data_IF_466118549807
#
_entry.id   IF_466118549807
#
_cell.length_a   1.000
_cell.length_b   1.000
_cell.length_c   1.000
_cell.angle_alpha   90.00
_cell.angle_beta   90.00
_cell.angle_gamma   90.00
#
_symmetry.space_group_name_H-M   'P 1'
#
loop_
_entity.id
_entity.type
_entity.pdbx_description
1 polymer ?
#
# COMPACT_ATOMS: atom_id res chain seq x y z
N UNK A 1 44.95 36.14 42.91
CA UNK A 1 43.81 36.24 43.44
C UNK A 1 42.89 36.68 42.53
N UNK A 2 42.42 35.43 41.56
CA UNK A 2 41.34 36.52 40.88
C UNK A 2 40.15 35.33 40.76
N UNK A 3 39.24 35.85 41.45
CA UNK A 3 37.79 35.80 41.80
C UNK A 3 36.64 35.31 40.69
N UNK A 4 36.10 34.17 40.74
CA UNK A 4 34.96 33.59 40.16
C UNK A 4 33.83 34.28 40.51
N UNK A 5 33.12 35.09 39.47
CA UNK A 5 32.07 35.01 39.42
C UNK A 5 30.76 34.30 38.95
N UNK A 6 30.25 33.50 39.86
CA UNK A 6 28.69 32.62 39.40
C UNK A 6 27.59 33.28 38.97
N UNK A 7 27.19 32.66 38.07
CA UNK A 7 25.95 33.06 37.60
C UNK A 7 24.84 32.26 38.07
N UNK A 8 23.38 32.19 38.27
CA UNK A 8 22.68 31.51 38.85
C UNK A 8 22.09 30.90 37.83
N UNK A 9 21.89 29.73 37.87
CA UNK A 9 20.86 28.79 37.20
C UNK A 9 19.41 28.83 37.17
N UNK A 10 18.68 29.07 35.77
CA UNK A 10 17.67 29.35 35.10
C UNK A 10 17.05 27.86 34.80
N UNK A 11 16.39 27.81 35.72
CA UNK A 11 15.00 26.63 35.95
C UNK A 11 14.92 26.32 34.75
N UNK A 12 14.54 25.00 34.76
CA UNK A 12 14.26 23.69 34.46
C UNK A 12 13.02 23.72 33.57
N UNK A 13 12.36 24.20 32.19
CA UNK A 13 10.84 24.01 31.58
C UNK A 13 10.79 22.95 30.74
N UNK A 14 10.09 22.33 31.91
CA UNK A 14 9.34 20.77 31.93
C UNK A 14 8.18 21.17 30.44
N UNK A 15 8.88 20.76 29.39
CA UNK A 15 8.23 21.10 27.95
C UNK A 15 7.10 19.74 28.31
N UNK A 16 5.74 19.70 28.62
CA UNK A 16 4.73 18.86 28.57
C UNK A 16 4.02 19.03 27.28
N UNK A 17 4.44 17.63 26.53
CA UNK A 17 3.87 16.96 24.99
C UNK A 17 2.38 17.44 25.31
N UNK A 18 1.08 18.54 25.07
CA UNK A 18 0.15 18.23 24.61
C UNK A 18 0.26 17.63 23.02
N UNK A 19 -0.92 16.62 24.02
CA UNK A 19 -1.67 15.51 21.93
C UNK A 19 -2.91 16.24 22.08
N UNK A 20 -3.44 17.63 21.36
CA UNK A 20 -4.63 17.75 20.74
C UNK A 20 -3.93 18.19 19.65
N UNK A 21 -4.79 17.17 19.02
CA UNK A 21 -5.05 17.33 17.33
C UNK A 21 -6.34 18.31 17.28
N UNK A 22 -5.75 18.87 16.71
CA UNK A 22 -6.69 19.99 16.24
C UNK A 22 -7.43 19.52 14.81
N UNK A 23 -8.69 19.26 14.89
CA UNK A 23 -9.55 18.70 13.68
C UNK A 23 -9.76 20.07 13.25
N UNK A 24 -9.37 20.48 12.06
CA UNK A 24 -9.77 21.51 11.09
C UNK A 24 -10.89 20.93 10.60
N UNK A 25 -11.93 21.73 10.66
CA UNK A 25 -13.47 21.44 10.03
C UNK A 25 -13.50 22.00 8.49
N UNK A 26 -13.21 20.82 7.43
CA UNK A 26 -13.79 21.18 6.36
C UNK A 26 -15.15 21.90 6.03
N UNK A 27 -14.93 22.62 4.90
CA UNK A 27 -15.91 23.06 4.18
C UNK A 27 -17.36 22.38 4.16
N UNK A 28 -18.78 22.76 4.30
CA UNK A 28 -19.93 22.00 4.19
C UNK A 28 -20.28 21.84 2.87
N UNK A 29 -20.58 19.97 3.11
CA UNK A 29 -21.23 19.30 1.85
C UNK A 29 -22.80 20.40 1.78
N UNK A 30 -23.33 20.60 0.77
CA UNK A 30 -24.64 20.49 0.56
C UNK A 30 -25.50 19.48 -0.02
N UNK A 31 -26.34 18.70 0.82
CA UNK A 31 -27.12 18.09 0.29
C UNK A 31 -28.35 18.08 -0.68
N UNK A 32 -28.47 18.90 -1.70
CA UNK A 32 -29.88 18.29 -2.41
C UNK A 32 -29.62 17.75 -3.79
N UNK A 33 -30.73 16.81 -4.03
CA UNK A 33 -30.99 16.13 -5.51
C UNK A 33 -30.13 16.46 -6.71
N UNK A 34 -29.42 15.70 -8.00
CA UNK A 34 -29.44 15.54 -8.62
C UNK A 34 -28.42 14.04 -9.36
N UNK A 35 -29.00 13.49 -9.87
CA UNK A 35 -28.00 12.50 -10.82
C UNK A 35 -27.43 12.57 -11.71
N UNK A 36 -26.22 11.93 -12.37
CA UNK A 36 -24.96 12.58 -12.87
C UNK A 36 -25.74 12.02 -14.28
N UNK A 37 -25.69 13.23 -15.04
CA UNK A 37 -25.82 12.43 -16.99
C UNK A 37 -25.06 11.03 -17.25
N UNK A 38 -25.77 10.32 -17.57
CA UNK A 38 -25.32 9.43 -18.37
C UNK A 38 -24.37 9.65 -19.15
N UNK A 39 -22.99 10.13 -19.43
CA UNK A 39 -21.99 10.53 -20.64
C UNK A 39 -22.42 8.53 -21.94
N UNK A 40 -22.75 8.64 -22.65
CA UNK A 40 -22.72 7.96 -23.37
C UNK A 40 -21.72 8.01 -24.42
N UNK A 41 -20.52 7.11 -24.39
CA UNK A 41 -19.24 7.21 -24.92
C UNK A 41 -19.69 6.79 -26.68
N UNK A 42 -19.38 7.67 -27.60
CA UNK A 42 -19.95 6.99 -28.73
C UNK A 42 -18.82 6.31 -29.75
N UNK A 43 -18.01 5.65 -28.75
CA UNK A 43 -17.04 4.89 -29.80
C UNK A 43 -17.43 3.26 -29.26
N UNK A 44 -18.81 3.05 -28.72
CA UNK A 44 -18.68 1.36 -28.76
C UNK A 44 -20.03 1.32 -28.84
N UNK A 45 -19.54 0.57 -30.96
CA UNK A 45 -20.71 0.17 -31.43
C UNK A 45 -21.43 -1.02 -30.69
N UNK A 46 -23.18 -0.59 -31.32
CA UNK A 46 -24.16 -1.45 -30.74
C UNK A 46 -23.33 -3.15 -31.16
N UNK A 47 -22.70 -3.98 -30.73
CA UNK A 47 -22.87 -5.41 -31.22
C UNK A 47 -24.25 -6.04 -31.01
N UNK A 48 -25.10 -6.74 -31.47
CA UNK A 48 -26.26 -7.59 -30.81
C UNK A 48 -25.41 -8.98 -30.15
N UNK A 49 -25.94 -9.21 -29.12
CA UNK A 49 -24.96 -10.42 -28.72
C UNK A 49 -25.06 -11.63 -29.21
N UNK A 50 -23.51 -12.16 -29.48
CA UNK A 50 -23.43 -13.57 -30.46
C UNK A 50 -24.39 -14.23 -29.55
N UNK A 51 -25.12 -15.50 -30.34
CA UNK A 51 -26.29 -16.43 -29.93
C UNK A 51 -24.74 -17.72 -29.54
N UNK A 52 -24.97 -17.93 -28.06
CA UNK A 52 -23.86 -19.51 -27.87
C UNK A 52 -24.33 -20.42 -28.96
N UNK A 53 -22.72 -21.17 -28.71
CA UNK A 53 -22.30 -22.03 -29.74
C UNK A 53 -23.54 -23.35 -29.41
N UNK A 54 -24.22 -23.74 -30.75
CA UNK A 54 -24.86 -24.90 -30.70
C UNK A 54 -24.20 -26.34 -29.82
N UNK A 55 -24.34 -26.30 -28.73
CA UNK A 55 -23.69 -27.60 -27.70
C UNK A 55 -24.98 -28.48 -28.52
N UNK A 56 -24.46 -29.90 -29.40
CA UNK A 56 -25.12 -31.04 -29.25
C UNK A 56 -25.67 -31.28 -28.09
N UNK A 57 -26.85 -31.83 -28.40
CA UNK A 57 -27.89 -32.18 -27.18
C UNK A 57 -27.59 -33.88 -26.49
N UNK A 58 -26.85 -33.80 -25.80
CA UNK A 58 -26.83 -35.19 -25.22
C UNK A 58 -28.25 -35.08 -24.07
N UNK A 59 -28.75 -35.78 -25.05
CA UNK A 59 -30.00 -36.64 -24.54
C UNK A 59 -30.03 -36.86 -22.83
N UNK A 60 -30.70 -36.02 -21.98
CA UNK A 60 -30.69 -36.30 -20.60
C UNK A 60 -32.36 -36.06 -20.03
N UNK A 61 -32.93 -37.10 -19.54
CA UNK A 61 -34.34 -37.37 -19.47
C UNK A 61 -35.01 -35.91 -18.62
N UNK A 62 -36.22 -35.29 -19.70
CA UNK A 62 -36.97 -34.18 -19.28
C UNK A 62 -36.68 -33.80 -17.39
N UNK A 63 -36.44 -32.77 -16.77
CA UNK A 63 -36.27 -32.19 -16.23
C UNK A 63 -36.72 -30.78 -16.56
N UNK A 64 -38.39 -30.64 -15.77
CA UNK A 64 -39.03 -29.47 -16.23
C UNK A 64 -38.50 -28.35 -15.27
N UNK A 65 -38.34 -27.46 -16.24
CA UNK A 65 -37.98 -25.90 -16.12
C UNK A 65 -38.98 -25.76 -15.02
N UNK A 66 -38.35 -24.96 -13.12
CA UNK A 66 -39.33 -24.89 -12.86
C UNK A 66 -40.28 -23.33 -13.26
N UNK A 67 -41.57 -23.19 -12.83
CA UNK A 67 -42.35 -22.72 -13.10
C UNK A 67 -42.51 -20.93 -12.22
N UNK A 68 -41.67 -21.41 -11.06
CA UNK A 68 -41.68 -20.34 -9.79
C UNK A 68 -39.96 -20.46 -9.25
N UNK A 69 -39.48 -19.93 -9.12
CA UNK A 69 -37.96 -19.42 -8.40
C UNK A 69 -38.52 -19.99 -7.04
N UNK A 70 -39.19 -20.34 -6.38
CA UNK A 70 -39.64 -20.31 -5.38
C UNK A 70 -40.87 -21.64 -5.21
N UNK A 71 -40.60 -22.69 -4.31
CA UNK A 71 -42.04 -23.33 -4.40
C UNK A 71 -41.96 -24.13 -3.06
N UNK A 72 -42.85 -23.04 -2.36
CA UNK A 72 -43.33 -23.08 -0.56
C UNK A 72 -44.29 -24.75 -0.25
N UNK A 73 -44.34 -25.54 -1.54
CA UNK A 73 -45.51 -26.98 -1.18
C UNK A 73 -44.15 -28.11 -0.98
N UNK A 74 -42.66 -27.83 -1.55
CA UNK A 74 -41.93 -29.10 -1.25
C UNK A 74 -40.94 -28.51 0.24
N UNK A 75 -41.46 -29.58 0.69
CA UNK A 75 -40.30 -29.41 2.13
C UNK A 75 -38.99 -28.80 1.98
N UNK A 76 -38.12 -28.02 2.39
CA UNK A 76 -37.52 -26.94 2.62
C UNK A 76 -35.70 -28.03 2.46
N UNK A 77 -35.31 -29.47 2.32
CA UNK A 77 -34.40 -29.93 2.27
C UNK A 77 -33.25 -29.40 2.16
N UNK A 78 -33.06 -28.85 3.11
CA UNK A 78 -31.21 -27.95 2.96
C UNK A 78 -30.40 -29.39 3.81
N UNK A 79 -29.84 -29.93 2.44
CA UNK A 79 -28.99 -30.79 3.14
C UNK A 79 -27.66 -29.75 3.60
N UNK A 80 -27.60 -29.78 4.69
CA UNK A 80 -26.95 -28.84 5.63
C UNK A 80 -25.53 -29.47 4.82
N UNK A 81 -25.31 -30.51 5.23
CA UNK A 81 -24.01 -31.43 4.94
C UNK A 81 -23.19 -31.41 3.65
N UNK A 82 -24.07 -31.21 2.74
CA UNK A 82 -23.85 -30.56 1.16
C UNK A 82 -23.42 -29.33 0.80
N UNK A 83 -23.93 -28.65 1.95
CA UNK A 83 -23.73 -27.02 1.65
C UNK A 83 -22.51 -26.66 2.27
N UNK A 84 -22.06 -27.51 3.33
CA UNK A 84 -20.81 -27.02 4.05
C UNK A 84 -19.95 -27.67 3.30
N UNK A 85 -19.96 -28.85 2.95
CA UNK A 85 -18.69 -29.81 1.88
C UNK A 85 -18.52 -28.74 0.92
N UNK A 86 -19.46 -28.50 0.41
CA UNK A 86 -19.07 -27.99 -0.84
C UNK A 86 -18.89 -26.00 -0.90
N UNK A 87 -19.09 -25.46 0.39
CA UNK A 87 -18.42 -24.08 0.85
C UNK A 87 -16.89 -24.66 1.17
N UNK A 88 -16.86 -25.54 2.23
CA UNK A 88 -15.30 -25.94 2.66
C UNK A 88 -14.51 -26.34 1.40
N UNK A 89 -14.99 -27.24 0.49
CA UNK A 89 -14.05 -27.73 -0.83
C UNK A 89 -13.55 -26.32 -1.71
N UNK A 90 -14.82 -25.09 -2.17
CA UNK A 90 -14.47 -24.36 -2.28
C UNK A 90 -13.65 -23.17 -1.57
N UNK A 91 -13.61 -22.95 -0.39
CA UNK A 91 -12.41 -22.44 0.76
C UNK A 91 -11.44 -22.99 0.69
N UNK A 92 -11.31 -24.26 0.40
CA UNK A 92 -9.73 -25.33 0.60
C UNK A 92 -9.23 -24.63 -0.82
N UNK A 93 -9.95 -24.82 -1.67
CA UNK A 93 -9.63 -24.36 -3.06
C UNK A 93 -8.70 -22.91 -3.30
N UNK A 94 -9.54 -22.11 -2.45
CA UNK A 94 -9.26 -20.69 -2.61
C UNK A 94 -7.81 -20.40 -1.65
N UNK A 95 -7.34 -21.13 -0.80
CA UNK A 95 -6.36 -21.33 0.08
C UNK A 95 -4.89 -21.20 -0.45
N UNK A 96 -4.99 -22.46 -1.57
CA UNK A 96 -4.04 -22.68 -2.70
C UNK A 96 -3.94 -21.27 -4.32
N UNK A 97 -4.48 -20.70 -3.29
CA UNK A 97 -4.81 -19.13 -4.51
C UNK A 97 -3.28 -18.27 -4.28
N UNK A 98 -3.06 -17.62 -5.92
CA UNK A 98 -1.85 -16.90 -5.69
C UNK A 98 -1.96 -15.84 -4.30
N UNK A 99 -0.33 -16.06 -4.08
CA UNK A 99 0.18 -14.67 -2.90
C UNK A 99 -0.23 -13.74 -3.40
N UNK A 100 -0.88 -13.30 -4.45
CA UNK A 100 -1.32 -11.77 -4.63
C UNK A 100 -2.94 -11.61 -4.41
N UNK A 101 -3.43 -12.55 -4.88
CA UNK A 101 -5.26 -12.38 -4.65
C UNK A 101 -5.50 -12.89 -2.86
N UNK A 102 -4.88 -13.69 -2.49
CA UNK A 102 -4.76 -14.20 -1.39
C UNK A 102 -3.48 -14.05 -0.39
N UNK A 103 -2.92 -13.32 0.03
CA UNK A 103 -1.49 -13.13 0.90
C UNK A 103 -1.42 -13.83 1.92
N UNK A 104 -0.81 -15.21 2.33
CA UNK A 104 -0.71 -15.65 3.10
C UNK A 104 0.18 -14.52 3.86
N UNK A 105 -0.31 -13.85 5.20
CA UNK A 105 0.18 -12.56 5.56
C UNK A 105 1.02 -13.33 6.89
N UNK A 106 2.32 -13.70 6.99
CA UNK A 106 3.41 -14.09 7.93
C UNK A 106 3.74 -13.14 8.52
N UNK A 107 3.43 -12.79 9.89
CA UNK A 107 4.21 -11.58 10.14
C UNK A 107 5.58 -11.65 10.99
N UNK A 108 6.56 -11.58 9.20
CA UNK A 108 7.87 -12.63 10.01
C UNK A 108 8.55 -10.89 9.49
N UNK A 109 10.15 -11.21 9.56
CA UNK A 109 11.20 -10.13 9.54
C UNK A 109 11.11 -9.46 7.70
N UNK A 110 10.87 -10.57 7.04
CA UNK A 110 10.87 -10.71 5.59
C UNK A 110 9.74 -10.31 5.15
N UNK A 111 8.52 -9.85 5.92
CA UNK A 111 7.70 -9.57 5.21
C UNK A 111 7.22 -7.53 5.22
N UNK A 112 7.46 -7.75 3.34
CA UNK A 112 7.89 -5.94 3.23
C UNK A 112 9.15 -6.02 2.16
N UNK A 113 10.03 -7.27 2.23
CA UNK A 113 10.72 -7.27 1.39
C UNK A 113 11.11 -8.09 0.17
N UNK A 114 9.14 -8.47 -0.30
CA UNK A 114 9.05 -9.26 -1.53
C UNK A 114 8.56 -8.42 -2.81
N UNK A 115 8.90 -8.99 -3.80
CA UNK A 115 8.40 -8.11 -4.91
C UNK A 115 7.65 -9.43 -5.51
N UNK A 116 6.00 -8.87 -6.15
CA UNK A 116 5.89 -10.25 -7.07
C UNK A 116 5.87 -9.98 -8.06
N UNK A 117 6.08 -10.97 -9.16
CA UNK A 117 5.92 -10.87 -10.75
C UNK A 117 4.81 -10.58 -11.02
N UNK A 118 4.42 -9.20 -11.96
CA UNK A 118 3.22 -8.87 -12.47
C UNK A 118 3.37 -7.68 -13.73
N UNK A 119 2.03 -7.67 -14.70
CA UNK A 119 2.62 -6.76 -15.66
C UNK A 119 2.73 -5.57 -15.28
N UNK A 120 2.05 -4.89 -14.31
CA UNK A 120 1.96 -3.76 -13.60
C UNK A 120 3.06 -3.65 -13.04
N UNK A 121 3.83 -2.33 -13.08
CA UNK A 121 5.36 -2.03 -11.91
C UNK A 121 4.41 -1.13 -11.11
N UNK A 122 4.72 -1.67 -9.69
CA UNK A 122 4.26 -1.07 -8.26
C UNK A 122 5.49 -0.91 -7.50
N UNK A 123 5.47 -0.49 -6.45
CA UNK A 123 6.16 -0.48 -5.48
C UNK A 123 6.53 -1.99 -4.75
N UNK A 124 5.49 -3.30 -4.51
CA UNK A 124 5.81 -4.67 -4.93
C UNK A 124 5.85 -5.47 -5.69
N UNK A 125 5.54 -5.12 -7.11
CA UNK A 125 5.63 -5.48 -7.98
C UNK A 125 6.27 -5.43 -9.43
N UNK A 126 6.64 -6.31 -10.73
CA UNK A 126 7.05 -5.65 -11.53
C UNK A 126 7.16 -6.90 -12.55
N UNK A 127 6.68 -6.68 -13.75
CA UNK A 127 6.11 -7.73 -14.99
C UNK A 127 7.41 -8.28 -15.75
N UNK A 128 8.72 -8.32 -15.29
CA UNK A 128 10.16 -9.17 -15.64
C UNK A 128 10.55 -9.49 -14.34
N UNK A 129 11.00 -10.73 -14.07
CA UNK A 129 12.05 -10.95 -13.47
C UNK A 129 13.08 -9.90 -12.18
N UNK A 130 13.82 -9.61 -14.15
CA UNK A 130 15.15 -8.27 -14.00
C UNK A 130 14.79 -7.07 -13.23
N UNK A 131 12.97 -6.79 -13.46
CA UNK A 131 12.31 -5.92 -12.97
C UNK A 131 12.03 -5.55 -12.00
N UNK A 132 11.63 -7.09 -11.77
CA UNK A 132 11.33 -7.23 -9.86
C UNK A 132 12.71 -7.28 -8.90
N UNK A 133 13.56 -7.57 -9.87
CA UNK A 133 15.04 -7.81 -8.68
C UNK A 133 15.49 -6.46 -8.11
N UNK A 134 15.64 -4.97 -9.83
CA UNK A 134 15.04 -3.97 -9.57
C UNK A 134 14.35 -3.35 -8.45
N UNK A 135 13.35 -3.02 -8.63
CA UNK A 135 12.27 -2.70 -7.54
C UNK A 135 12.58 -3.33 -5.84
N UNK A 136 13.59 -4.77 -6.11
CA UNK A 136 13.66 -4.89 -4.42
C UNK A 136 14.73 -4.19 -4.40
N UNK A 137 15.33 -4.57 -5.35
CA UNK A 137 16.91 -3.76 -5.15
C UNK A 137 16.61 -2.19 -4.12
N UNK A 138 15.68 -1.31 -5.19
CA UNK A 138 15.18 -0.27 -4.49
C UNK A 138 14.50 0.05 -3.13
N UNK A 139 13.53 -1.26 -2.82
CA UNK A 139 13.35 -1.55 -1.16
C UNK A 139 14.17 -1.30 -0.54
N UNK A 140 15.10 -2.43 -0.56
CA UNK A 140 16.22 -2.57 0.54
C UNK A 140 17.14 -1.80 0.37
N UNK A 141 17.29 -0.46 -0.65
CA UNK A 141 17.62 0.66 -0.32
C UNK A 141 17.30 1.52 0.68
N UNK A 142 15.96 2.18 0.03
CA UNK A 142 15.13 2.65 1.08
C UNK A 142 14.75 2.36 2.77
N UNK A 143 14.61 0.96 2.80
CA UNK A 143 14.73 0.56 4.20
C UNK A 143 16.33 0.85 4.80
N UNK A 144 17.63 0.86 4.28
CA UNK A 144 18.82 0.91 4.85
C UNK A 144 19.38 -0.41 5.04
N UNK A 145 18.73 -1.07 4.89
CA UNK A 145 19.18 -2.63 5.03
C UNK A 145 20.85 -2.76 5.28
N UNK A 146 21.33 -2.36 3.88
CA UNK A 146 22.58 -2.64 4.14
C UNK A 146 23.52 -1.43 5.29
N UNK A 147 23.21 -0.61 5.42
CA UNK A 147 23.60 -0.02 6.74
C UNK A 147 22.86 0.02 7.83
N UNK A 148 22.03 -0.72 7.86
CA UNK A 148 21.65 -1.11 8.75
C UNK A 148 23.06 -2.67 9.51
N UNK A 149 22.80 -3.71 8.62
CA UNK A 149 23.84 -4.79 8.81
C UNK A 149 25.26 -4.13 9.07
N UNK A 150 26.24 -3.47 8.58
CA UNK A 150 26.85 -3.14 8.56
C UNK A 150 27.17 -2.08 10.44
N UNK A 151 25.96 -1.42 10.72
CA UNK A 151 25.86 -0.74 11.67
C UNK A 151 26.04 -1.55 13.48
N UNK A 152 25.54 -2.92 12.67
CA UNK A 152 25.02 -3.94 13.58
C UNK A 152 25.98 -4.66 13.83
N UNK A 153 26.97 -5.07 12.52
CA UNK A 153 28.18 -5.78 12.68
C UNK A 153 29.29 -5.69 14.00
N UNK A 154 29.39 -4.45 14.64
CA UNK A 154 29.98 -4.29 15.49
C UNK A 154 29.97 -3.04 16.16
N UNK A 155 29.94 -3.58 18.09
CA UNK A 155 29.33 -2.71 18.74
C UNK A 155 29.84 -0.89 18.91
N UNK A 156 29.12 0.13 18.59
CA UNK A 156 29.10 1.66 18.50
C UNK A 156 28.69 1.91 20.01
N UNK A 157 29.67 2.48 20.96
CA UNK A 157 29.51 3.24 21.62
C UNK A 157 28.30 4.21 21.62
N UNK A 158 27.35 4.59 22.47
CA UNK A 158 26.35 5.81 22.60
C UNK A 158 27.18 7.01 22.28
N UNK A 159 28.45 7.60 22.83
CA UNK A 159 28.98 8.53 22.58
C UNK A 159 29.22 9.23 21.44
N UNK A 160 29.94 7.59 20.42
CA UNK A 160 30.05 7.46 19.03
C UNK A 160 29.32 7.72 18.61
N UNK A 161 28.03 7.20 18.77
CA UNK A 161 26.85 7.10 17.92
C UNK A 161 25.98 8.51 17.83
N UNK A 162 26.23 9.17 18.86
CA UNK A 162 25.44 10.39 18.76
C UNK A 162 26.46 11.41 17.93
N UNK A 163 27.76 11.26 18.11
CA UNK A 163 28.44 12.19 17.47
C UNK A 163 28.63 11.82 15.95
N UNK A 164 28.53 10.76 15.51
CA UNK A 164 28.81 10.45 14.44
C UNK A 164 26.94 10.81 13.65
N UNK A 165 25.77 11.08 14.14
CA UNK A 165 24.71 11.03 14.02
C UNK A 165 24.39 12.82 13.81
N UNK A 166 24.67 12.94 14.50
CA UNK A 166 24.99 14.63 14.49
C UNK A 166 25.60 15.07 13.43
N UNK A 167 26.47 14.84 12.93
CA UNK A 167 27.94 14.58 11.90
C UNK A 167 26.95 14.40 10.77
N UNK A 168 26.27 13.66 10.33
CA UNK A 168 25.50 12.78 9.22
C UNK A 168 24.55 13.86 9.46
N UNK A 169 23.79 14.11 10.06
CA UNK A 169 22.45 14.82 10.29
C UNK A 169 22.94 16.45 9.72
N UNK A 170 23.82 16.88 10.45
CA UNK A 170 24.48 18.59 9.59
C UNK A 170 24.86 17.99 8.28
N UNK A 171 25.32 17.17 7.74
CA UNK A 171 26.16 17.07 6.47
C UNK A 171 24.89 17.33 5.44
N UNK A 172 23.43 16.24 6.40
CA UNK A 172 22.33 16.27 5.20
C UNK A 172 21.85 17.43 5.04
N UNK A 173 21.61 17.85 6.10
CA UNK A 173 20.77 19.49 6.17
C UNK A 173 21.96 19.81 5.39
N UNK A 174 22.97 20.42 5.30
CA UNK A 174 24.03 21.57 4.49
C UNK A 174 24.16 20.89 3.02
N UNK A 175 23.93 20.12 2.75
CA UNK A 175 23.28 19.23 1.45
C UNK A 175 22.24 19.83 0.46
N UNK A 176 21.62 19.69 1.31
CA UNK A 176 20.18 20.21 0.84
C UNK A 176 20.13 21.51 0.67
N UNK A 177 20.15 22.42 1.30
CA UNK A 177 20.66 23.85 1.51
C UNK A 177 21.07 24.40 0.50
N UNK A 178 22.29 23.55 0.32
CA UNK A 178 23.38 23.85 -0.88
C UNK A 178 23.10 23.54 -2.25
N UNK A 179 22.04 22.24 -2.35
CA UNK A 179 21.34 22.50 -3.46
C UNK A 179 20.49 23.27 -4.00
N UNK A 180 19.22 23.85 -2.69
CA UNK A 180 18.66 24.96 -2.91
C UNK A 180 19.14 26.03 -3.89
N UNK A 181 20.30 26.47 -2.91
CA UNK A 181 21.18 28.15 -3.21
C UNK A 181 21.63 27.91 -4.48
N UNK A 182 21.99 26.87 -4.98
CA UNK A 182 22.81 26.75 -6.51
C UNK A 182 21.43 26.67 -7.58
N UNK A 183 20.23 26.04 -6.99
CA UNK A 183 19.21 25.89 -8.03
C UNK A 183 18.80 27.53 -8.12
N UNK A 184 18.49 27.95 -6.89
CA UNK A 184 18.13 29.81 -6.75
C UNK A 184 18.93 30.52 -7.79
N UNK A 185 20.50 30.21 -7.70
CA UNK A 185 21.66 30.64 -8.67
C UNK A 185 21.06 30.78 -10.44
N UNK A 186 21.02 29.53 -10.12
CA UNK A 186 20.35 28.87 -11.68
C UNK A 186 19.35 29.36 -12.51
N UNK A 187 18.55 29.44 -11.68
CA UNK A 187 16.91 30.52 -11.81
C UNK A 187 17.23 32.14 -12.18
N UNK A 188 18.12 32.35 -11.17
CA UNK A 188 18.17 33.98 -11.53
C UNK A 188 19.31 33.69 -12.53
N UNK A 189 20.09 33.26 -12.59
CA UNK A 189 21.24 33.20 -14.04
C UNK A 189 19.95 33.50 -15.12
N UNK A 190 19.05 32.43 -15.37
CA UNK A 190 18.10 32.31 -16.10
C UNK A 190 17.41 33.46 -16.64
N UNK A 191 16.66 34.17 -15.74
CA UNK A 191 16.33 35.54 -15.18
C UNK A 191 17.21 36.82 -15.55
N UNK A 192 18.48 36.51 -15.97
CA UNK A 192 19.67 37.39 -16.73
C UNK A 192 19.95 38.57 -15.28
N UNK A 193 20.03 37.97 -14.13
CA UNK A 193 20.14 38.51 -12.65
C UNK A 193 21.82 37.90 -12.90
#
# INVERSE_FOLDING_TARGET
MLSRVATPSTCLAKRTFTTSIALRAGPKIPTDDEAPPVRSNPLVGNLPPVPPPANSASESPPQSKPTHAYDASKPFSLDIASIIANKSSAYGAELDSDPISRPQIRAKAVTGRTVFIQDRVTKTTGPTPMVAIRVLNRIIREDQVKNKYHSQKFHERKGLKKKRLRSQRWRSRFKHGFKATVSRVMELKKQGW
#
